data_IF_311400331992
#
_entry.id   IF_311400331992
#
_cell.length_a   1.000
_cell.length_b   1.000
_cell.length_c   1.000
_cell.angle_alpha   90.00
_cell.angle_beta   90.00
_cell.angle_gamma   90.00
#
_symmetry.space_group_name_H-M   'P 1'
#
loop_
_entity.id
_entity.type
_entity.pdbx_description
1 polymer ?
#
# COMPACT_ATOMS: atom_id res chain seq x y z
N UNK A 1 24.59 -47.40 8.07
CA UNK A 1 23.79 -46.80 7.03
C UNK A 1 22.44 -46.59 7.49
N UNK A 2 22.33 -45.52 7.54
CA UNK A 2 21.32 -44.61 7.55
C UNK A 2 21.27 -43.53 8.06
N UNK A 3 21.61 -42.45 6.79
CA UNK A 3 21.65 -40.95 7.23
C UNK A 3 20.18 -40.21 7.54
N UNK A 4 20.45 -39.17 8.39
CA UNK A 4 19.67 -38.28 8.69
C UNK A 4 18.84 -38.04 7.89
N UNK A 5 17.56 -37.87 7.61
CA UNK A 5 16.73 -37.38 6.59
C UNK A 5 16.30 -36.05 6.76
N UNK A 6 17.19 -34.97 6.90
CA UNK A 6 16.44 -33.35 6.76
C UNK A 6 14.97 -33.70 6.24
N UNK A 7 14.08 -34.07 6.93
CA UNK A 7 12.77 -33.69 6.35
C UNK A 7 12.73 -32.36 6.19
N UNK A 8 13.19 -31.27 5.38
CA UNK A 8 12.30 -29.86 4.83
C UNK A 8 10.94 -29.83 5.39
N UNK A 9 10.91 -29.33 6.03
CA UNK A 9 9.23 -28.91 6.19
C UNK A 9 8.69 -28.31 5.32
N UNK A 10 8.21 -28.95 4.15
CA UNK A 10 7.68 -28.18 3.26
C UNK A 10 6.13 -27.64 3.65
N UNK A 11 6.63 -26.46 3.99
CA UNK A 11 5.41 -25.60 4.19
C UNK A 11 4.87 -24.45 3.07
N UNK A 12 4.49 -25.66 1.93
CA UNK A 12 3.89 -24.81 0.73
C UNK A 12 2.32 -25.65 0.36
N UNK A 13 1.38 -25.70 1.31
CA UNK A 13 0.16 -25.82 0.77
C UNK A 13 -0.23 -24.97 -0.10
N UNK A 14 -0.54 -25.33 -0.84
CA UNK A 14 -0.76 -24.37 -2.29
C UNK A 14 -2.12 -24.35 -1.82
N UNK A 15 -2.66 -22.94 -0.76
CA UNK A 15 -4.21 -22.68 -0.39
C UNK A 15 -4.62 -22.35 -1.62
N UNK A 16 -5.59 -23.28 -2.40
CA UNK A 16 -6.08 -22.90 -3.48
C UNK A 16 -7.28 -21.18 -3.05
N UNK A 17 -6.82 -20.22 -3.83
CA UNK A 17 -7.59 -19.35 -3.45
C UNK A 17 -9.21 -19.34 -4.04
N UNK A 18 -10.28 -18.78 -3.01
CA UNK A 18 -11.59 -18.60 -3.32
C UNK A 18 -11.72 -18.48 -4.53
N UNK A 19 -12.80 -19.19 -5.53
CA UNK A 19 -13.49 -18.95 -6.77
C UNK A 19 -13.57 -17.38 -7.24
N UNK A 20 -12.90 -16.93 -8.15
CA UNK A 20 -13.12 -15.10 -8.56
C UNK A 20 -12.00 -14.54 -7.89
N UNK A 21 -11.31 -15.21 -6.68
CA UNK A 21 -10.49 -14.33 -6.41
C UNK A 21 -9.07 -14.46 -7.08
N UNK A 22 -8.04 -13.43 -7.39
CA UNK A 22 -6.97 -13.41 -8.31
C UNK A 22 -5.88 -13.26 -7.41
N UNK A 23 -4.51 -13.97 -7.90
CA UNK A 23 -3.23 -14.10 -7.12
C UNK A 23 -2.66 -12.00 -7.38
N UNK A 24 -1.54 -11.85 -6.17
CA UNK A 24 -1.54 -10.32 -6.31
C UNK A 24 -1.03 -10.20 -7.79
N UNK A 25 -0.88 -9.03 -8.27
CA UNK A 25 -0.21 -8.62 -9.63
C UNK A 25 0.92 -7.80 -8.64
N UNK A 26 1.54 -8.20 -9.50
CA UNK A 26 3.57 -7.35 -9.70
C UNK A 26 3.35 -5.74 -9.47
N UNK A 27 3.73 -4.97 -8.56
CA UNK A 27 3.74 -3.27 -9.11
C UNK A 27 2.52 -3.06 -8.18
N UNK A 28 1.21 -3.59 -7.44
CA UNK A 28 0.48 -3.62 -6.81
C UNK A 28 0.26 -4.55 -5.61
N UNK A 29 1.69 -5.61 -4.66
CA UNK A 29 1.59 -5.80 -3.64
C UNK A 29 1.22 -4.96 -2.56
N UNK A 30 1.26 -5.29 -1.55
CA UNK A 30 1.62 -4.81 0.24
C UNK A 30 2.58 -4.20 -0.30
N UNK A 31 3.94 -4.22 -0.74
CA UNK A 31 5.32 -4.02 -0.48
C UNK A 31 5.47 -2.91 -1.85
N UNK A 32 5.02 -3.27 -2.95
CA UNK A 32 4.53 -2.08 -3.86
C UNK A 32 4.05 -0.57 -3.37
N UNK A 33 3.26 -1.11 -3.10
CA UNK A 33 2.24 -0.04 -2.74
C UNK A 33 2.80 0.64 -1.36
N UNK A 34 3.20 0.30 -0.74
CA UNK A 34 4.16 0.68 0.89
C UNK A 34 5.02 1.79 0.49
N UNK A 35 5.88 1.26 -1.07
CA UNK A 35 7.58 1.39 -1.64
C UNK A 35 6.64 3.10 -2.24
N UNK A 36 5.94 2.57 -2.96
CA UNK A 36 5.25 4.25 -3.88
C UNK A 36 4.62 5.01 -2.88
N UNK A 37 4.07 5.08 -1.80
CA UNK A 37 3.53 5.80 -0.80
C UNK A 37 5.14 6.47 -0.10
N UNK A 38 5.97 5.35 0.48
CA UNK A 38 7.23 5.89 1.03
C UNK A 38 7.70 6.75 0.38
N UNK A 39 8.46 6.99 -1.05
CA UNK A 39 8.99 7.41 -2.14
C UNK A 39 8.18 8.70 -2.07
N UNK A 40 6.85 9.01 -2.09
CA UNK A 40 5.93 10.50 -2.34
C UNK A 40 6.45 10.83 -0.75
N UNK A 41 6.27 10.28 0.24
CA UNK A 41 6.00 10.96 2.13
C UNK A 41 8.15 11.50 2.14
N UNK A 42 8.70 10.37 1.78
CA UNK A 42 10.21 11.09 1.94
C UNK A 42 10.69 12.44 1.42
N UNK A 43 10.02 12.12 -0.13
CA UNK A 43 10.05 13.45 -1.05
C UNK A 43 9.88 14.75 -0.27
N UNK A 44 8.18 14.24 0.02
CA UNK A 44 8.05 15.96 0.75
C UNK A 44 8.91 16.16 2.01
N UNK A 45 9.23 15.23 3.22
CA UNK A 45 9.83 15.24 4.28
C UNK A 45 11.16 16.43 3.56
N UNK A 46 11.82 15.71 2.46
CA UNK A 46 13.23 16.26 2.55
C UNK A 46 12.91 17.73 1.93
N UNK A 47 11.68 18.27 1.35
CA UNK A 47 11.42 19.40 0.70
C UNK A 47 11.14 20.10 1.72
N UNK A 48 10.79 19.48 2.80
CA UNK A 48 10.67 20.49 4.32
C UNK A 48 11.60 20.62 4.97
N UNK A 49 12.62 20.42 4.61
CA UNK A 49 13.72 20.17 5.52
C UNK A 49 13.92 19.54 6.72
N UNK A 50 13.24 18.43 6.56
CA UNK A 50 12.89 17.37 7.46
C UNK A 50 14.70 16.75 8.37
N UNK A 51 15.23 16.77 9.52
CA UNK A 51 16.07 15.52 9.91
C UNK A 51 16.02 14.22 9.19
N UNK A 52 17.25 13.79 8.34
CA UNK A 52 16.98 12.69 8.02
C UNK A 52 16.57 11.43 9.30
N UNK A 53 17.23 11.59 10.12
CA UNK A 53 16.79 10.50 11.31
C UNK A 53 15.46 10.34 11.42
N UNK A 54 15.06 11.58 11.88
CA UNK A 54 13.60 12.16 11.80
C UNK A 54 12.62 11.37 10.04
N UNK A 55 13.36 11.53 9.18
CA UNK A 55 12.32 11.21 8.00
C UNK A 55 12.52 9.65 8.05
N UNK A 56 13.72 8.45 8.26
CA UNK A 56 13.82 7.46 9.01
C UNK A 56 12.99 6.41 9.34
N UNK A 57 12.92 7.91 10.95
CA UNK A 57 12.05 6.89 11.34
C UNK A 57 10.82 7.11 11.73
N UNK A 58 10.02 8.38 10.80
CA UNK A 58 9.20 8.37 10.31
C UNK A 58 8.47 7.45 8.94
N UNK A 59 9.49 7.03 8.20
CA UNK A 59 9.49 6.10 7.26
C UNK A 59 8.87 5.12 7.63
N UNK A 60 9.27 4.14 8.97
CA UNK A 60 9.81 3.11 9.02
C UNK A 60 8.14 2.78 9.77
N UNK A 61 7.39 3.44 10.43
CA UNK A 61 6.09 3.92 10.71
C UNK A 61 4.98 3.74 9.99
N UNK A 62 5.04 4.77 8.87
CA UNK A 62 4.31 4.45 7.73
C UNK A 62 4.26 3.23 7.11
N UNK A 63 5.66 2.69 6.78
CA UNK A 63 5.66 1.56 6.04
C UNK A 63 5.02 0.80 6.87
N UNK A 64 5.17 0.28 8.80
CA UNK A 64 4.47 -0.65 9.17
C UNK A 64 2.62 -0.49 9.38
N UNK A 65 2.23 0.74 9.50
CA UNK A 65 0.95 1.17 9.46
C UNK A 65 0.23 0.89 7.80
N UNK A 66 1.04 1.16 7.17
CA UNK A 66 0.57 0.98 5.29
C UNK A 66 0.19 -0.66 5.57
N UNK A 67 1.53 -1.32 5.53
CA UNK A 67 1.46 -2.58 5.47
C UNK A 67 0.25 -3.79 6.45
N UNK A 68 0.14 -3.11 8.05
CA UNK A 68 -0.96 -3.45 8.48
C UNK A 68 -1.97 -3.15 7.88
N UNK A 69 -2.57 -2.31 7.57
CA UNK A 69 -3.85 -2.03 6.86
C UNK A 69 -4.23 -2.21 5.56
N UNK A 70 -3.12 -2.75 5.22
CA UNK A 70 -3.14 -3.55 3.38
C UNK A 70 -3.21 -5.30 3.95
N UNK A 71 -3.34 -5.58 4.75
CA UNK A 71 -3.11 -7.08 5.30
C UNK A 71 -4.44 -7.07 5.55
N UNK A 72 -4.68 -6.66 6.68
CA UNK A 72 -5.97 -6.36 7.33
C UNK A 72 -6.85 -5.95 6.16
N UNK A 73 -7.09 -5.48 5.19
CA UNK A 73 -8.01 -5.17 3.98
C UNK A 73 -7.66 -6.11 2.73
N UNK A 74 -6.60 -7.40 2.75
CA UNK A 74 -6.34 -7.91 1.70
C UNK A 74 -5.92 -7.10 0.56
N UNK A 75 -5.40 -5.57 0.54
CA UNK A 75 -5.76 -5.01 -0.72
C UNK A 75 -4.83 -5.11 -2.00
N UNK A 76 -4.34 -6.32 -2.20
CA UNK A 76 -3.47 -7.10 -2.83
C UNK A 76 -4.63 -7.70 -4.11
N UNK A 77 -5.04 -8.53 -3.00
CA UNK A 77 -6.06 -9.55 -3.70
C UNK A 77 -7.68 -8.85 -3.58
N UNK A 78 -8.02 -7.48 -3.40
CA UNK A 78 -8.81 -7.12 -3.98
C UNK A 78 -8.11 -5.97 -5.38
N UNK A 79 -7.57 -5.33 -5.00
CA UNK A 79 -6.81 -4.95 -6.63
C UNK A 79 -6.71 -5.78 -7.76
N UNK A 80 -6.12 -6.98 -7.76
CA UNK A 80 -5.92 -7.97 -8.75
C UNK A 80 -7.16 -8.47 -9.10
N UNK A 81 -8.21 -9.33 -8.03
CA UNK A 81 -9.55 -9.39 -8.37
C UNK A 81 -10.38 -8.35 -9.31
N UNK A 82 -10.17 -7.40 -8.27
CA UNK A 82 -11.42 -6.12 -9.36
C UNK A 82 -10.99 -5.70 -10.58
N UNK A 83 -9.66 -5.61 -10.78
CA UNK A 83 -8.83 -5.14 -11.91
C UNK A 83 -9.05 -6.14 -13.25
N UNK A 84 -8.93 -7.74 -13.03
CA UNK A 84 -8.77 -8.61 -13.14
C UNK A 84 -10.37 -9.68 -13.77
N UNK A 85 -11.12 -9.68 -12.76
CA UNK A 85 -12.80 -9.61 -13.10
C UNK A 85 -13.44 -9.41 -14.42
N UNK A 86 -13.69 -10.49 -14.69
CA UNK A 86 -14.67 -10.01 -16.60
C UNK A 86 -15.37 -8.56 -16.26
N UNK A 87 -15.77 -8.07 -17.02
CA UNK A 87 -16.60 -6.65 -17.65
C UNK A 87 -17.13 -7.40 -18.84
N UNK A 88 -18.74 -6.23 -18.62
CA UNK A 88 -19.65 -6.48 -19.64
C UNK A 88 -19.02 -5.03 -20.94
N UNK A 89 -18.09 -4.39 -20.36
CA UNK A 89 -17.42 -3.43 -20.95
C UNK A 89 -16.53 -2.28 -20.24
N UNK A 90 -15.45 -1.77 -21.33
CA UNK A 90 -14.26 -1.07 -20.38
C UNK A 90 -14.60 -0.14 -19.43
N UNK A 91 -15.74 0.65 -20.10
CA UNK A 91 -16.27 1.81 -18.85
C UNK A 91 -16.79 1.50 -17.85
N UNK A 92 -17.29 0.06 -17.26
CA UNK A 92 -17.51 -0.38 -16.31
C UNK A 92 -15.96 -0.96 -15.45
N UNK A 93 -15.21 -1.14 -16.26
CA UNK A 93 -13.80 -1.67 -14.97
C UNK A 93 -12.95 -0.28 -15.03
N UNK A 94 -12.88 0.88 -15.92
CA UNK A 94 -12.76 2.00 -15.37
C UNK A 94 -13.08 2.74 -14.51
N UNK A 95 -14.65 3.11 -14.33
CA UNK A 95 -15.39 3.45 -13.20
C UNK A 95 -14.37 2.28 -11.78
N UNK A 96 -14.73 0.86 -11.93
CA UNK A 96 -14.15 -0.25 -10.76
C UNK A 96 -12.30 0.10 -9.92
N UNK A 97 -11.97 0.50 -11.26
CA UNK A 97 -10.68 1.16 -10.79
C UNK A 97 -10.56 2.33 -10.39
N UNK A 98 -11.18 3.41 -10.71
CA UNK A 98 -11.17 4.72 -10.04
C UNK A 98 -11.99 4.64 -8.30
N UNK A 99 -12.91 4.04 -8.54
CA UNK A 99 -13.09 3.91 -7.11
C UNK A 99 -12.22 3.00 -6.36
N UNK A 100 -11.97 1.87 -6.96
CA UNK A 100 -10.64 1.56 -6.17
C UNK A 100 -9.60 1.98 -5.42
N UNK A 101 -8.76 3.15 -6.42
CA UNK A 101 -8.07 3.84 -6.41
C UNK A 101 -8.28 4.73 -5.14
N UNK A 102 -10.01 5.56 -5.30
CA UNK A 102 -10.01 6.63 -4.26
C UNK A 102 -10.25 5.57 -2.68
N UNK A 103 -10.80 4.50 -2.60
CA UNK A 103 -10.73 3.47 -1.33
C UNK A 103 -9.54 3.42 -1.10
N UNK A 104 -8.48 2.89 -1.72
CA UNK A 104 -7.21 2.59 -1.10
C UNK A 104 -6.43 3.66 -0.48
N UNK A 105 -6.71 5.04 -1.31
CA UNK A 105 -6.24 5.90 -1.50
C UNK A 105 -6.16 6.52 0.09
N UNK A 106 -7.46 6.72 0.38
CA UNK A 106 -8.22 6.98 1.52
C UNK A 106 -7.83 6.16 2.61
N UNK A 107 -7.90 4.77 2.64
CA UNK A 107 -7.29 3.79 3.52
C UNK A 107 -5.89 4.23 3.95
N UNK A 108 -4.69 4.51 2.67
CA UNK A 108 -3.63 4.98 2.88
C UNK A 108 -3.41 6.10 3.76
N UNK A 109 -4.17 7.77 3.75
CA UNK A 109 -3.91 8.25 4.37
C UNK A 109 -4.52 7.95 5.38
N UNK A 110 -5.42 7.18 6.03
CA UNK A 110 -5.44 6.77 7.49
C UNK A 110 -4.40 6.51 7.77
N UNK A 111 -3.88 5.31 7.62
CA UNK A 111 -2.69 4.76 7.16
C UNK A 111 -1.61 5.39 8.18
N UNK A 112 -1.30 6.54 7.29
CA UNK A 112 -0.37 7.61 7.50
C UNK A 112 -0.77 9.12 8.58
N UNK A 113 -1.92 9.26 9.01
CA UNK A 113 -2.54 9.58 9.55
C UNK A 113 -2.44 8.92 11.18
N UNK A 114 -2.29 7.57 11.02
CA UNK A 114 -1.82 6.95 12.13
C UNK A 114 -0.75 6.94 12.45
N UNK A 115 0.18 6.46 11.81
CA UNK A 115 1.98 6.38 11.68
C UNK A 115 2.56 7.90 12.16
N UNK A 116 1.68 9.00 11.91
CA UNK A 116 2.28 10.19 12.61
C UNK A 116 2.12 10.85 13.86
N UNK A 117 0.97 10.22 14.59
CA UNK A 117 0.52 10.10 15.93
C UNK A 117 1.27 10.02 16.62
N UNK A 118 1.76 10.99 17.42
CA UNK A 118 2.78 11.07 18.73
C UNK A 118 4.36 11.37 17.88
N UNK A 119 4.21 11.82 16.80
CA UNK A 119 5.36 11.65 15.66
C UNK A 119 5.77 13.71 16.42
N UNK A 120 7.10 13.83 16.97
CA UNK A 120 7.41 15.06 16.79
C UNK A 120 7.72 16.14 15.85
N UNK A 121 6.88 15.48 14.60
CA UNK A 121 6.24 15.97 13.10
C UNK A 121 4.78 16.52 13.19
N UNK A 122 4.14 16.35 14.48
CA UNK A 122 2.95 17.10 15.05
C UNK A 122 3.51 17.93 15.31
N UNK A 123 4.24 18.41 16.09
CA UNK A 123 4.52 19.69 16.85
C UNK A 123 4.55 20.79 15.55
N UNK A 124 4.83 20.52 13.84
CA UNK A 124 5.08 21.63 13.27
C UNK A 124 3.74 22.50 12.66
N UNK A 125 2.69 21.85 13.58
CA UNK A 125 1.34 22.24 13.27
C UNK A 125 0.78 21.98 12.11
N UNK A 126 -0.47 22.16 11.62
CA UNK A 126 -1.66 21.84 10.93
C UNK A 126 -1.47 21.84 9.52
N UNK A 127 -0.95 22.85 9.12
CA UNK A 127 -0.25 23.51 7.77
C UNK A 127 0.88 22.03 7.05
N UNK A 128 1.42 21.61 8.22
CA UNK A 128 2.68 20.99 8.04
C UNK A 128 2.32 19.41 7.85
N UNK A 129 1.24 19.24 8.96
CA UNK A 129 0.72 17.56 9.04
C UNK A 129 0.07 17.00 8.22
N UNK A 130 -0.73 18.18 7.91
CA UNK A 130 -2.16 17.62 6.94
C UNK A 130 -1.58 17.04 5.66
N UNK A 131 -1.07 18.28 4.64
CA UNK A 131 -0.09 18.03 3.49
C UNK A 131 1.01 16.70 3.60
N UNK A 132 1.45 16.30 4.54
CA UNK A 132 2.05 15.07 5.03
C UNK A 132 1.52 13.75 4.88
N UNK A 133 0.15 13.94 5.80
CA UNK A 133 -0.88 12.69 5.32
C UNK A 133 -1.27 12.39 4.52
N UNK A 134 -1.85 13.21 3.39
CA UNK A 134 -1.81 13.07 2.12
C UNK A 134 -1.06 12.41 1.18
N UNK A 135 0.05 12.69 1.27
CA UNK A 135 1.22 12.08 0.23
C UNK A 135 1.44 10.45 -0.35
N UNK A 136 0.98 10.05 1.12
CA UNK A 136 0.90 8.38 0.58
C UNK A 136 -0.10 7.90 0.28
N UNK A 137 -1.75 9.02 0.47
CA UNK A 137 -3.15 8.92 -0.04
C UNK A 137 -3.28 9.03 -1.57
N UNK A 138 -2.55 10.36 -2.17
CA UNK A 138 -2.73 10.62 -3.15
C UNK A 138 -1.50 9.41 -4.40
N UNK A 139 -0.51 9.12 -3.45
CA UNK A 139 0.76 8.64 -4.21
C UNK A 139 0.00 7.29 -4.61
N UNK A 140 -0.78 6.50 -3.84
CA UNK A 140 -1.96 5.26 -4.39
C UNK A 140 -2.75 5.25 -4.72
N UNK A 141 -3.35 5.78 -4.52
CA UNK A 141 -4.14 6.63 -5.71
C UNK A 141 -4.08 6.74 -7.20
N UNK A 142 -3.23 7.42 -6.72
CA UNK A 142 -2.59 8.36 -8.43
C UNK A 142 -1.56 6.78 -9.24
N UNK A 143 -1.01 5.52 -8.23
CA UNK A 143 -0.76 4.50 -8.72
C UNK A 143 -1.47 3.49 -8.95
N UNK A 144 -2.90 3.48 -8.86
CA UNK A 144 -3.82 2.28 -8.93
C UNK A 144 -4.44 2.94 -10.17
N UNK A 145 -4.84 4.22 -10.32
CA UNK A 145 -5.58 5.03 -11.35
C UNK A 145 -4.36 4.54 -12.97
N UNK A 146 -3.43 4.16 -13.17
CA UNK A 146 -2.19 3.94 -13.72
C UNK A 146 -3.03 2.96 -14.62
N UNK A 147 -3.78 2.13 -13.99
CA UNK A 147 -4.10 0.63 -14.39
C UNK A 147 -5.68 1.50 -15.29
N UNK A 148 -5.54 2.26 -15.37
CA UNK A 148 -6.49 3.16 -16.41
C UNK A 148 -5.94 3.36 -17.91
N UNK A 149 -5.16 3.50 -17.41
CA UNK A 149 -3.79 4.28 -19.03
C UNK A 149 -3.71 3.74 -20.09
N UNK A 150 -3.71 2.50 -20.00
CA UNK A 150 -4.19 1.18 -21.31
C UNK A 150 -5.26 1.22 -22.59
#
# INVERSE_FOLDING_TARGET
MQDDENTCHDLGAEMELPDGVFPPMSGYTHEDLSAVAQIATQAFLETQGVDPGLIHETMISLVSHLYAKFEEQGVEFQIATWYQKPYDNLDRRKRSVTSMAEEFGVLALHASADALRGSPLMTRGREFWEPLIDQAGFAIRDHILKLNAD
#
